data_IF_874445911491
#
_entry.id   IF_874445911491
#
_cell.length_a   1.000
_cell.length_b   1.000
_cell.length_c   1.000
_cell.angle_alpha   90.00
_cell.angle_beta   90.00
_cell.angle_gamma   90.00
#
_symmetry.space_group_name_H-M   'P 1'
#
loop_
_entity.id
_entity.type
_entity.pdbx_description
1 polymer ?
#
# COMPACT_ATOMS: atom_id res chain seq x y z
N UNK A 1 16.30 10.01 33.44
CA UNK A 1 16.52 10.95 32.78
C UNK A 1 15.68 11.68 32.57
N UNK A 2 15.59 13.08 32.87
CA UNK A 2 14.35 14.18 32.43
C UNK A 2 14.14 14.30 31.29
N UNK A 3 12.80 13.65 30.28
CA UNK A 3 12.48 13.67 29.07
C UNK A 3 12.58 15.49 28.91
N UNK A 4 13.49 15.59 27.73
CA UNK A 4 13.75 16.82 27.50
C UNK A 4 12.08 17.75 26.96
N UNK A 5 11.31 18.33 27.09
CA UNK A 5 9.83 18.25 26.39
C UNK A 5 9.91 18.30 25.39
N UNK A 6 9.62 17.82 24.04
CA UNK A 6 9.44 17.77 22.55
C UNK A 6 8.67 18.70 22.23
N UNK A 7 9.19 19.63 21.74
CA UNK A 7 8.52 21.15 20.90
C UNK A 7 8.38 21.52 19.96
N UNK A 8 7.04 22.09 19.11
CA UNK A 8 6.91 22.25 18.08
C UNK A 8 7.95 22.38 17.47
N UNK A 9 8.76 22.21 16.18
CA UNK A 9 9.92 22.99 15.29
C UNK A 9 9.16 22.88 13.80
N UNK A 10 10.30 23.51 13.42
CA UNK A 10 10.34 23.82 11.79
C UNK A 10 11.52 22.92 11.45
N UNK A 11 11.32 21.99 10.46
CA UNK A 11 12.53 20.96 10.04
C UNK A 11 12.80 21.87 8.54
N UNK A 12 14.38 22.16 8.23
CA UNK A 12 14.25 22.95 7.65
C UNK A 12 14.17 22.60 6.17
N UNK A 13 14.04 22.69 5.01
CA UNK A 13 14.43 22.07 3.55
C UNK A 13 15.57 21.56 3.34
N UNK A 14 16.37 21.58 4.07
CA UNK A 14 17.73 20.72 4.22
C UNK A 14 17.59 19.03 4.59
N UNK A 15 16.40 19.25 5.87
CA UNK A 15 16.60 17.61 6.06
C UNK A 15 16.07 16.49 5.01
N UNK A 16 16.76 15.63 5.72
CA UNK A 16 16.88 14.25 4.44
C UNK A 16 15.44 14.29 4.60
N UNK A 17 15.20 13.32 3.66
CA UNK A 17 13.98 12.12 4.11
C UNK A 17 13.91 11.77 5.26
N UNK A 18 12.44 11.30 5.63
CA UNK A 18 11.89 10.98 6.83
C UNK A 18 12.03 9.44 7.08
N UNK A 19 11.92 8.78 5.50
CA UNK A 19 12.57 7.29 5.66
C UNK A 19 13.60 7.06 6.78
N UNK A 20 14.74 7.86 6.71
CA UNK A 20 16.15 7.39 7.47
C UNK A 20 15.93 7.51 8.98
N UNK A 21 14.93 7.38 9.03
CA UNK A 21 14.45 7.82 10.77
C UNK A 21 14.03 9.31 10.63
N UNK A 22 13.67 9.15 12.59
CA UNK A 22 13.43 10.73 12.73
C UNK A 22 14.62 10.98 13.79
N UNK A 23 14.21 12.30 14.50
CA UNK A 23 15.06 12.09 15.68
C UNK A 23 14.13 11.43 16.96
N UNK A 24 14.41 11.41 18.16
CA UNK A 24 13.80 10.87 19.24
C UNK A 24 12.81 11.95 19.71
N UNK A 25 11.49 10.95 19.95
CA UNK A 25 10.22 11.90 20.29
C UNK A 25 9.17 11.07 20.74
N UNK A 26 8.20 11.58 21.73
CA UNK A 26 7.01 11.06 22.54
C UNK A 26 6.43 10.36 21.11
N UNK A 27 5.74 8.65 21.69
CA UNK A 27 5.43 8.29 20.90
C UNK A 27 4.06 9.01 20.38
N UNK A 28 3.25 9.30 19.26
CA UNK A 28 2.29 10.16 18.74
C UNK A 28 2.63 11.26 18.10
N UNK A 29 4.33 11.65 18.19
CA UNK A 29 4.90 12.93 17.60
C UNK A 29 4.54 12.60 16.17
N UNK A 30 4.54 14.02 15.22
CA UNK A 30 4.04 13.49 14.24
C UNK A 30 5.65 14.46 13.10
N UNK A 31 6.01 14.32 12.55
CA UNK A 31 7.06 14.64 11.77
C UNK A 31 6.59 15.09 10.31
N UNK A 32 6.12 16.04 9.47
CA UNK A 32 5.84 16.00 8.17
C UNK A 32 6.88 16.66 7.19
N UNK A 33 7.03 16.12 6.27
CA UNK A 33 8.30 16.85 5.41
C UNK A 33 7.92 17.03 4.35
N UNK A 34 8.11 18.25 3.76
CA UNK A 34 8.12 18.40 2.15
C UNK A 34 9.20 18.89 0.86
N UNK A 35 9.47 19.00 0.34
CA UNK A 35 10.89 19.29 -0.50
C UNK A 35 11.43 21.02 -0.06
N UNK A 36 10.53 21.99 0.18
CA UNK A 36 10.55 23.22 0.42
C UNK A 36 10.63 23.20 1.88
N UNK A 37 10.49 22.07 2.85
CA UNK A 37 10.67 21.88 4.42
C UNK A 37 9.38 21.41 4.81
N UNK A 38 9.46 21.58 6.27
CA UNK A 38 8.35 20.47 7.16
C UNK A 38 7.98 21.16 8.52
N UNK A 39 7.17 20.79 9.54
CA UNK A 39 6.95 20.62 10.50
C UNK A 39 7.44 19.37 11.41
N UNK A 40 7.15 19.53 12.92
CA UNK A 40 7.54 18.28 13.73
C UNK A 40 6.30 18.82 15.04
N UNK A 41 5.27 17.94 15.69
CA UNK A 41 4.29 18.59 16.67
C UNK A 41 4.30 17.18 17.44
N UNK A 42 4.79 17.06 18.66
CA UNK A 42 4.17 16.65 19.96
C UNK A 42 2.75 15.91 19.72
N UNK A 43 2.14 14.81 20.80
CA UNK A 43 0.94 14.76 20.15
C UNK A 43 0.00 15.42 21.31
N UNK A 44 -0.58 16.79 20.76
CA UNK A 44 -1.50 17.69 21.17
C UNK A 44 -2.72 17.96 20.45
N UNK A 45 -3.72 18.15 20.63
CA UNK A 45 -4.35 18.81 19.67
C UNK A 45 -4.03 20.17 19.17
N UNK A 46 -3.69 19.72 17.78
CA UNK A 46 -2.97 20.78 17.15
C UNK A 46 -3.40 20.39 15.39
N UNK A 47 -3.62 21.42 14.47
CA UNK A 47 -3.92 21.31 13.11
C UNK A 47 -2.58 21.70 12.11
N UNK A 48 -2.13 21.06 11.78
CA UNK A 48 -0.65 20.91 10.99
C UNK A 48 -1.21 21.34 9.27
N UNK A 49 -1.09 22.97 9.16
CA UNK A 49 -1.71 22.57 7.54
C UNK A 49 -0.92 22.43 6.12
N UNK A 50 -0.77 22.13 4.92
CA UNK A 50 0.42 22.05 3.85
C UNK A 50 -0.44 22.19 2.71
N UNK A 51 0.33 23.11 1.94
CA UNK A 51 -0.20 23.17 0.57
C UNK A 51 1.06 24.43 -0.19
N UNK A 52 0.46 24.65 -1.21
CA UNK A 52 1.10 25.69 -1.68
C UNK A 52 1.51 27.14 -1.20
N UNK A 53 0.47 27.42 -0.69
CA UNK A 53 0.27 28.95 0.23
C UNK A 53 1.46 28.81 1.31
N UNK A 54 2.91 29.23 1.30
CA UNK A 54 4.13 28.84 1.50
C UNK A 54 3.71 29.78 3.43
N UNK A 55 3.22 30.96 2.92
CA UNK A 55 3.08 31.76 4.56
C UNK A 55 1.58 31.46 5.37
N UNK A 56 0.88 30.82 4.85
CA UNK A 56 -0.40 30.08 5.41
C UNK A 56 0.30 28.76 6.06
N UNK A 57 0.75 28.08 5.60
CA UNK A 57 1.32 26.56 5.88
C UNK A 57 2.57 25.52 6.62
N UNK A 58 2.07 25.32 7.35
CA UNK A 58 3.51 24.29 8.53
C UNK A 58 4.35 23.49 7.19
N UNK A 59 3.99 23.46 6.32
CA UNK A 59 4.05 22.51 5.65
C UNK A 59 4.34 22.84 3.89
N UNK A 60 5.01 23.68 2.92
CA UNK A 60 5.17 24.11 1.91
C UNK A 60 4.93 22.77 0.87
N UNK A 61 4.57 22.87 0.31
CA UNK A 61 4.62 21.63 -0.68
C UNK A 61 3.43 21.96 -2.39
N UNK A 62 4.63 22.08 -3.25
CA UNK A 62 4.86 22.51 -4.93
C UNK A 62 4.07 24.12 -4.89
N UNK A 63 4.89 24.55 -4.29
CA UNK A 63 5.42 26.11 -3.57
C UNK A 63 4.50 26.64 -5.32
N UNK A 64 5.14 26.59 -6.81
CA UNK A 64 5.52 27.03 -7.56
C UNK A 64 4.53 26.04 -8.43
N UNK A 65 3.44 25.10 -8.30
CA UNK A 65 2.39 24.51 -9.18
C UNK A 65 1.34 25.24 -8.93
N UNK A 66 0.97 25.40 -9.86
CA UNK A 66 -0.63 26.34 -9.68
C UNK A 66 -2.24 25.10 -9.48
N UNK A 67 -1.40 24.18 -9.82
CA UNK A 67 -2.70 23.32 -9.53
C UNK A 67 -2.49 22.40 -8.48
N UNK A 68 -1.95 22.50 -7.52
CA UNK A 68 -1.46 22.42 -5.93
C UNK A 68 -2.05 24.02 -5.16
N UNK A 69 -3.58 23.00 -4.24
CA UNK A 69 -3.97 24.84 -3.89
C UNK A 69 -3.36 24.83 -2.72
N UNK A 70 -3.35 26.37 -2.64
CA UNK A 70 -2.55 27.27 -1.60
C UNK A 70 -3.07 26.23 -0.05
N UNK A 71 -4.15 25.83 0.45
CA UNK A 71 -4.31 24.56 1.79
C UNK A 71 -4.68 23.68 0.79
N UNK A 72 -3.87 23.00 0.90
CA UNK A 72 -4.13 21.68 0.00
C UNK A 72 -4.95 20.40 1.26
N UNK A 73 -4.28 20.53 2.38
CA UNK A 73 -4.80 19.60 3.29
C UNK A 73 -4.54 19.83 4.70
N UNK A 74 -5.08 19.24 5.48
CA UNK A 74 -4.56 19.61 7.03
C UNK A 74 -4.52 18.00 7.89
N UNK A 75 -3.14 17.99 8.94
CA UNK A 75 -2.90 16.93 9.63
C UNK A 75 -3.70 16.91 11.22
N UNK A 76 -4.82 16.49 11.06
CA UNK A 76 -5.31 16.72 12.77
C UNK A 76 -5.41 15.92 13.69
N UNK A 77 -4.70 16.22 15.02
CA UNK A 77 -4.57 15.89 16.05
C UNK A 77 -5.23 16.27 16.97
N UNK A 78 -6.49 14.88 17.54
CA UNK A 78 -7.45 15.04 18.21
C UNK A 78 -6.66 14.86 19.70
N UNK A 79 -5.77 14.71 19.58
CA UNK A 79 -4.93 14.68 21.01
C UNK A 79 -4.08 13.33 21.00
N UNK A 80 -4.41 12.19 20.26
CA UNK A 80 -3.55 10.97 20.59
C UNK A 80 -3.52 10.32 18.64
N UNK A 81 -4.23 10.90 18.25
CA UNK A 81 -4.52 10.20 17.07
C UNK A 81 -4.24 11.10 16.10
N UNK A 82 -3.52 11.11 14.21
CA UNK A 82 -3.34 12.04 13.57
C UNK A 82 -4.41 11.75 12.50
N UNK A 83 -5.19 12.54 11.92
CA UNK A 83 -6.10 12.25 10.84
C UNK A 83 -5.72 13.12 9.44
N UNK A 84 -5.24 12.33 8.62
CA UNK A 84 -5.26 13.27 7.28
C UNK A 84 -6.58 13.81 6.90
N UNK A 85 -6.80 15.35 6.56
CA UNK A 85 -8.15 15.65 5.68
C UNK A 85 -7.78 16.30 4.51
N UNK A 86 -8.14 15.64 2.83
CA UNK A 86 -8.22 16.49 1.79
C UNK A 86 -8.69 18.31 1.47
N UNK A 87 -8.49 19.25 1.57
CA UNK A 87 -9.02 20.57 1.14
C UNK A 87 -8.70 20.83 -0.01
N UNK A 88 -7.82 20.18 -0.81
CA UNK A 88 -7.37 20.66 -1.89
C UNK A 88 -8.34 19.98 -3.32
N UNK A 89 -7.74 20.49 -4.18
CA UNK A 89 -9.03 19.87 -5.69
C UNK A 89 -8.09 18.70 -5.94
N UNK A 90 -6.86 18.16 -6.27
CA UNK A 90 -6.01 17.26 -6.41
C UNK A 90 -6.43 16.20 -5.53
N UNK A 91 -6.90 15.00 -5.78
CA UNK A 91 -6.58 14.25 -4.79
C UNK A 91 -5.36 14.02 -3.76
N UNK A 92 -4.82 13.19 -2.92
CA UNK A 92 -3.54 12.69 -2.33
C UNK A 92 -3.71 11.42 -2.20
N UNK A 93 -2.21 10.97 -3.02
CA UNK A 93 -2.04 9.34 -3.70
C UNK A 93 -1.53 8.60 -2.20
N UNK A 94 -1.99 7.77 -1.43
CA UNK A 94 -1.43 6.74 -0.39
C UNK A 94 -0.16 5.76 -1.18
N UNK A 95 0.30 5.12 -0.07
CA UNK A 95 1.33 4.34 -0.70
C UNK A 95 0.73 2.56 -1.49
N UNK A 96 -0.04 2.58 -1.12
CA UNK A 96 -0.98 1.50 -0.93
C UNK A 96 -1.93 1.78 -2.61
N UNK A 97 -1.74 2.94 -3.25
CA UNK A 97 -2.51 3.72 -4.54
C UNK A 97 -4.01 4.22 -4.26
N UNK A 98 -3.98 3.78 -2.99
CA UNK A 98 -6.12 4.78 -2.84
C UNK A 98 -5.55 6.11 -3.00
N UNK A 99 -6.77 7.18 -3.10
CA UNK A 99 -6.58 8.35 -3.27
C UNK A 99 -7.66 9.08 -2.26
N UNK A 100 -7.22 9.67 -1.26
CA UNK A 100 -7.98 10.19 -0.56
C UNK A 100 -8.40 11.64 -1.21
N UNK A 101 -9.75 11.52 -1.81
CA UNK A 101 -10.28 12.32 -2.73
C UNK A 101 -10.87 13.88 -1.67
N UNK A 102 -10.96 15.01 -2.31
CA UNK A 102 -11.42 16.62 -1.50
C UNK A 102 -12.19 16.29 -0.75
N UNK A 103 -12.21 16.49 0.62
CA UNK A 103 -13.16 16.29 1.55
C UNK A 103 -13.14 15.63 2.72
N UNK A 104 -12.53 14.31 2.11
CA UNK A 104 -12.37 13.34 2.96
C UNK A 104 -11.38 13.31 3.65
N UNK A 105 -11.31 12.00 4.96
CA UNK A 105 -10.35 11.83 6.00
C UNK A 105 -9.93 10.62 6.06
N UNK A 106 -8.96 10.40 6.51
CA UNK A 106 -8.12 9.34 6.92
C UNK A 106 -7.79 9.38 8.02
N UNK A 107 -7.17 8.10 9.40
CA UNK A 107 -6.30 7.75 9.76
C UNK A 107 -4.79 7.54 9.53
N UNK A 108 -4.06 8.17 10.25
CA UNK A 108 -2.63 8.21 10.22
C UNK A 108 -1.86 7.24 10.94
N UNK A 109 -1.94 5.85 10.92
CA UNK A 109 -1.30 4.90 11.67
C UNK A 109 0.33 5.28 11.65
N UNK A 110 0.93 5.02 13.15
CA UNK A 110 2.10 4.84 13.19
C UNK A 110 2.89 4.49 12.78
N UNK A 111 4.42 5.26 12.46
CA UNK A 111 5.16 4.78 11.13
C UNK A 111 5.43 5.67 10.29
N UNK A 112 6.22 5.66 8.86
CA UNK A 112 6.22 6.22 7.72
C UNK A 112 5.46 5.88 7.11
N UNK A 113 4.62 7.63 6.37
CA UNK A 113 3.75 6.95 5.17
C UNK A 113 4.15 8.24 4.09
N UNK A 114 4.77 7.79 2.56
CA UNK A 114 5.14 8.53 1.79
C UNK A 114 3.24 9.07 1.03
N UNK A 115 2.87 10.33 1.10
CA UNK A 115 1.78 10.70 0.24
C UNK A 115 2.14 11.87 -0.86
N UNK A 116 1.46 11.61 -2.13
CA UNK A 116 1.23 12.00 -3.64
C UNK A 116 1.03 13.04 -3.91
N UNK A 117 0.79 14.21 -4.09
CA UNK A 117 -0.23 15.41 -4.42
C UNK A 117 0.27 15.76 -6.11
N UNK A 118 -0.81 15.34 -6.67
CA UNK A 118 -0.35 15.46 -8.19
C UNK A 118 -1.06 14.80 -9.31
N UNK A 119 -0.39 14.61 -10.64
CA UNK A 119 -0.79 13.32 -11.15
C UNK A 119 -0.20 12.55 -12.03
N UNK A 120 -0.50 11.78 -12.43
CA UNK A 120 0.70 10.85 -13.46
C UNK A 120 0.84 11.28 -14.53
N UNK A 121 0.44 12.58 -15.25
CA UNK A 121 0.61 13.38 -16.36
C UNK A 121 1.58 14.58 -16.07
N UNK A 122 1.45 14.72 -14.84
CA UNK A 122 2.26 15.99 -14.42
C UNK A 122 3.65 15.86 -13.33
N UNK A 123 3.90 16.86 -12.85
CA UNK A 123 4.81 16.88 -11.58
C UNK A 123 3.97 16.19 -10.07
N UNK A 124 4.41 14.98 -9.91
CA UNK A 124 3.79 14.89 -8.00
C UNK A 124 4.96 15.76 -7.53
N UNK A 125 4.13 15.96 -6.21
CA UNK A 125 5.13 16.53 -4.95
C UNK A 125 4.43 15.28 -4.02
N UNK A 126 5.94 15.07 -3.38
CA UNK A 126 5.93 13.77 -2.14
C UNK A 126 5.78 14.86 -0.69
N UNK A 127 5.14 14.45 0.18
CA UNK A 127 4.91 14.57 1.66
C UNK A 127 4.97 13.78 2.16
N UNK A 128 6.07 13.80 2.75
CA UNK A 128 6.48 12.24 3.74
C UNK A 128 6.02 12.94 5.38
N UNK A 129 4.85 11.58 5.68
CA UNK A 129 4.90 11.89 7.10
C UNK A 129 5.46 10.32 7.96
N UNK A 130 5.81 10.86 9.14
CA UNK A 130 6.02 10.03 10.10
C UNK A 130 5.60 10.35 11.07
N UNK A 131 4.51 9.22 11.52
CA UNK A 131 4.12 9.06 13.36
C UNK A 131 4.90 8.06 14.08
N UNK A 132 5.44 8.66 15.30
CA UNK A 132 6.35 7.56 16.35
C UNK A 132 5.32 7.28 16.56
N UNK A 133 5.30 5.74 16.96
CA UNK A 133 4.82 5.04 17.58
C UNK A 133 5.27 4.24 18.68
N UNK A 134 4.34 3.57 19.55
CA UNK A 134 4.75 3.35 21.36
C UNK A 134 5.83 2.37 20.51
N UNK A 135 7.12 2.30 21.00
CA UNK A 135 7.86 1.21 21.07
C UNK A 135 7.79 0.00 21.68
N UNK A 136 7.14 -1.11 21.03
CA UNK A 136 7.08 -2.07 21.84
C UNK A 136 8.46 -2.51 21.92
N UNK A 137 8.80 -3.78 22.91
CA UNK A 137 9.93 -3.93 22.79
C UNK A 137 10.96 -5.03 22.11
N UNK A 138 10.45 -5.03 20.98
CA UNK A 138 10.70 -6.24 19.95
C UNK A 138 10.98 -5.63 18.31
N UNK A 139 11.59 -4.11 18.43
CA UNK A 139 11.74 -3.71 16.80
C UNK A 139 13.02 -2.82 17.00
N UNK A 140 14.05 -3.27 17.81
CA UNK A 140 15.53 -3.32 17.02
C UNK A 140 15.96 -4.40 16.79
N UNK A 141 15.27 -4.21 15.22
CA UNK A 141 16.09 -5.07 14.06
C UNK A 141 17.19 -4.96 13.56
N UNK A 142 18.78 -5.51 14.22
CA UNK A 142 19.71 -5.38 14.13
C UNK A 142 19.67 -5.20 12.17
N UNK A 143 20.44 -4.09 11.67
CA UNK A 143 20.81 -4.01 10.45
C UNK A 143 21.51 -5.47 10.02
N UNK A 144 21.71 -6.68 10.84
CA UNK A 144 22.01 -7.84 10.18
C UNK A 144 21.22 -9.19 10.40
N UNK A 145 20.38 -8.98 10.75
CA UNK A 145 18.97 -9.66 10.72
C UNK A 145 19.06 -9.92 10.08
N UNK A 146 18.91 -11.96 9.79
CA UNK A 146 18.47 -12.21 8.16
C UNK A 146 16.84 -12.01 7.83
N UNK A 147 17.00 -11.25 6.56
CA UNK A 147 15.87 -10.54 6.06
C UNK A 147 15.24 -12.06 6.01
N UNK A 148 13.77 -11.50 6.90
CA UNK A 148 12.72 -12.29 7.27
C UNK A 148 12.33 -12.91 5.36
N UNK A 149 12.15 -14.03 5.29
CA UNK A 149 11.79 -14.12 4.00
C UNK A 149 9.87 -13.62 3.96
N UNK A 150 9.02 -13.17 3.03
CA UNK A 150 7.59 -13.22 3.10
C UNK A 150 7.13 -13.86 3.71
N UNK A 151 5.67 -14.45 4.23
CA UNK A 151 4.61 -15.59 5.15
C UNK A 151 4.45 -16.10 3.70
N UNK A 152 5.11 -16.85 3.09
CA UNK A 152 4.93 -17.77 1.56
C UNK A 152 3.16 -18.45 2.15
N UNK A 153 2.53 -18.23 1.42
CA UNK A 153 1.66 -19.40 1.74
C UNK A 153 1.45 -20.79 0.57
N UNK A 154 1.47 -21.20 1.25
CA UNK A 154 1.46 -23.32 1.07
C UNK A 154 0.39 -23.25 -0.29
N UNK A 155 0.44 -23.71 -1.38
CA UNK A 155 0.38 -24.02 -2.41
C UNK A 155 0.86 -25.17 -3.09
N UNK A 156 -0.73 -26.08 -3.41
CA UNK A 156 -0.21 -27.59 -4.23
C UNK A 156 0.78 -27.12 -5.09
N UNK A 157 1.34 -27.94 -5.78
CA UNK A 157 1.62 -27.85 -7.56
C UNK A 157 0.70 -27.61 -8.47
N UNK A 158 -0.77 -28.12 -8.07
CA UNK A 158 -1.87 -28.18 -8.85
C UNK A 158 -2.39 -26.25 -8.52
N UNK A 159 -2.86 -26.03 -7.45
CA UNK A 159 -3.04 -24.66 -7.35
C UNK A 159 -2.64 -23.57 -8.03
N UNK A 160 -0.66 -24.10 -7.93
CA UNK A 160 0.29 -22.78 -8.13
C UNK A 160 -0.48 -23.10 -9.44
N UNK A 161 -0.63 -24.01 -10.41
CA UNK A 161 -0.38 -24.06 -11.92
C UNK A 161 -1.80 -23.32 -12.01
N UNK A 162 -2.56 -23.33 -11.38
CA UNK A 162 -4.12 -22.62 -12.14
C UNK A 162 -4.14 -21.72 -11.50
N UNK A 163 -3.44 -21.37 -10.71
CA UNK A 163 -3.19 -19.89 -10.03
C UNK A 163 -1.78 -18.98 -10.79
N UNK A 164 -1.17 -19.73 -11.06
CA UNK A 164 -0.31 -18.72 -12.64
C UNK A 164 -0.68 -18.86 -14.07
N UNK A 165 -1.83 -19.49 -14.44
CA UNK A 165 -2.66 -19.50 -15.72
C UNK A 165 -3.39 -18.11 -15.56
N UNK A 166 -4.23 -18.06 -14.00
CA UNK A 166 -5.32 -17.01 -13.85
C UNK A 166 -4.55 -15.97 -13.52
N UNK A 167 -2.92 -15.82 -13.42
CA UNK A 167 -2.48 -14.47 -13.18
C UNK A 167 -1.29 -14.33 -14.12
N UNK A 168 -1.32 -14.83 -15.35
CA UNK A 168 -0.24 -14.66 -16.35
C UNK A 168 -0.01 -13.15 -16.99
N UNK A 169 -0.91 -12.34 -17.14
CA UNK A 169 -1.09 -11.08 -17.09
C UNK A 169 0.24 -10.35 -15.98
N UNK A 170 -0.21 -10.32 -14.53
CA UNK A 170 0.06 -9.65 -13.67
C UNK A 170 1.62 -10.27 -13.56
N UNK A 171 2.06 -11.63 -13.84
CA UNK A 171 3.44 -12.32 -14.19
C UNK A 171 4.09 -11.69 -15.20
N UNK A 172 3.56 -11.51 -16.03
CA UNK A 172 4.52 -10.47 -17.29
C UNK A 172 4.30 -8.98 -17.26
N UNK A 173 3.97 -8.46 -15.99
CA UNK A 173 3.76 -7.39 -16.04
C UNK A 173 3.23 -6.12 -16.62
N UNK A 174 1.89 -6.75 -16.89
CA UNK A 174 0.99 -5.81 -18.27
C UNK A 174 1.04 -4.39 -17.33
N UNK A 175 0.59 -3.38 -17.71
CA UNK A 175 0.85 -2.19 -17.32
C UNK A 175 -0.67 -2.27 -16.51
N UNK A 176 -1.99 -2.91 -16.93
CA UNK A 176 -2.92 -2.69 -16.30
C UNK A 176 -3.40 -3.64 -16.14
N UNK A 177 -3.09 -4.90 -15.23
CA UNK A 177 -3.42 -6.23 -15.23
C UNK A 177 -4.54 -7.03 -14.51
N UNK A 178 -5.41 -8.11 -15.44
CA UNK A 178 -6.67 -8.33 -14.85
C UNK A 178 -6.69 -9.59 -14.95
N UNK A 179 -7.19 -10.30 -13.93
CA UNK A 179 -7.14 -12.20 -14.15
C UNK A 179 -7.66 -12.26 -15.39
N UNK A 180 -7.27 -13.61 -16.25
CA UNK A 180 -8.12 -14.17 -17.02
C UNK A 180 -8.66 -14.70 -17.45
N UNK A 181 -9.89 -14.75 -18.44
CA UNK A 181 -11.14 -15.61 -17.94
C UNK A 181 -11.14 -17.29 -17.81
N UNK A 182 -11.92 -17.59 -17.09
CA UNK A 182 -11.82 -19.00 -16.90
C UNK A 182 -11.33 -20.14 -18.04
N UNK A 183 -12.19 -19.64 -19.35
CA UNK A 183 -11.92 -20.58 -20.31
C UNK A 183 -10.58 -20.38 -21.47
N UNK A 184 -10.48 -19.08 -20.66
CA UNK A 184 -8.08 -18.92 -21.29
C UNK A 184 -7.93 -19.85 -20.32
N UNK A 185 -8.53 -19.69 -18.60
CA UNK A 185 -7.14 -20.62 -17.65
C UNK A 185 -7.45 -21.67 -18.16
N UNK A 186 -8.67 -22.30 -18.75
CA UNK A 186 -8.92 -23.90 -18.98
C UNK A 186 -8.10 -24.58 -20.54
N UNK A 187 -8.31 -23.34 -21.22
CA UNK A 187 -7.58 -23.79 -22.37
C UNK A 187 -5.80 -23.83 -22.81
N UNK A 188 -5.66 -22.88 -21.58
CA UNK A 188 -3.93 -22.87 -21.32
C UNK A 188 -3.70 -23.70 -20.96
N UNK A 189 -4.10 -24.49 -19.88
CA UNK A 189 -3.87 -25.59 -18.83
C UNK A 189 -3.56 -27.07 -19.99
N UNK A 190 -5.43 -27.03 -20.34
CA UNK A 190 -5.46 -28.16 -21.39
C UNK A 190 -4.20 -28.15 -22.82
N UNK A 191 -3.39 -27.21 -23.09
CA UNK A 191 -2.46 -27.59 -24.16
C UNK A 191 -0.89 -27.68 -23.42
N UNK A 192 -1.00 -28.02 -22.22
CA UNK A 192 0.06 -28.74 -20.97
C UNK A 192 0.09 -30.19 -21.29
N UNK A 193 0.57 -30.81 -21.58
CA UNK A 193 1.33 -32.52 -21.94
C UNK A 193 0.77 -33.48 -20.60
N UNK A 194 -0.05 -32.55 -19.56
CA UNK A 194 -0.21 -33.39 -18.25
C UNK A 194 -1.19 -34.61 -18.03
N UNK A 195 -1.52 -34.37 -19.36
CA UNK A 195 -3.17 -35.53 -19.43
C UNK A 195 -4.43 -35.36 -18.28
N UNK A 196 -4.34 -34.15 -17.94
CA UNK A 196 -5.49 -33.53 -17.10
C UNK A 196 -6.38 -32.49 -18.13
N UNK A 197 -8.24 -33.47 -17.83
CA UNK A 197 -8.57 -32.03 -18.75
C UNK A 197 -9.30 -30.98 -17.65
N UNK A 198 -8.62 -30.36 -17.82
CA UNK A 198 -9.18 -29.23 -17.70
C UNK A 198 -11.03 -28.07 -18.12
N UNK A 199 -11.75 -27.84 -16.87
CA UNK A 199 -12.47 -27.01 -17.68
C UNK A 199 -12.74 -26.06 -16.68
N UNK A 200 -13.20 -24.79 -17.74
CA UNK A 200 -13.50 -23.49 -16.71
C UNK A 200 -14.08 -23.54 -14.94
N UNK A 201 -15.01 -24.69 -14.96
CA UNK A 201 -15.25 -25.09 -13.69
C UNK A 201 -14.61 -25.64 -12.63
N UNK A 202 -13.68 -26.53 -12.96
CA UNK A 202 -12.60 -27.08 -12.35
C UNK A 202 -11.54 -26.05 -11.90
N UNK A 203 -11.27 -25.45 -12.64
CA UNK A 203 -10.09 -24.23 -12.42
C UNK A 203 -10.79 -23.25 -11.15
N UNK A 204 -12.16 -22.78 -12.02
CA UNK A 204 -12.71 -21.77 -10.50
C UNK A 204 -12.68 -22.56 -9.27
N UNK A 205 -13.44 -23.93 -9.15
CA UNK A 205 -13.45 -24.58 -7.96
C UNK A 205 -11.94 -24.98 -7.28
N UNK A 206 -10.96 -25.15 -8.19
CA UNK A 206 -9.58 -25.05 -7.56
C UNK A 206 -9.31 -23.94 -6.57
N UNK A 207 -9.53 -22.73 -7.66
CA UNK A 207 -8.52 -21.30 -7.20
C UNK A 207 -10.15 -21.03 -5.49
N UNK A 208 -10.90 -21.36 -5.88
CA UNK A 208 -12.29 -21.11 -4.25
C UNK A 208 -11.94 -21.76 -3.30
N UNK A 209 -11.45 -22.92 -3.71
CA UNK A 209 -11.13 -23.69 -2.00
C UNK A 209 -9.53 -23.32 -1.84
N UNK A 210 -8.68 -22.78 -2.57
CA UNK A 210 -7.82 -21.81 -1.90
C UNK A 210 -8.19 -20.89 -0.81
N UNK A 211 -9.25 -19.75 -1.45
CA UNK A 211 -9.58 -18.77 -1.58
C UNK A 211 -10.15 -19.15 0.10
N UNK A 212 -10.84 -19.96 0.36
CA UNK A 212 -11.50 -20.51 1.46
C UNK A 212 -10.35 -20.91 2.83
N UNK A 213 -9.77 -21.49 2.35
CA UNK A 213 -8.58 -21.64 3.26
C UNK A 213 -7.69 -20.42 3.76
N UNK A 214 -7.27 -19.63 2.41
CA UNK A 214 -6.08 -18.36 3.15
C UNK A 214 -6.98 -17.10 3.23
N UNK A 215 -8.68 -17.45 3.93
CA UNK A 215 -9.42 -16.09 4.18
C UNK A 215 -9.87 -16.40 5.51
N UNK A 216 -9.24 -17.59 6.27
CA UNK A 216 -9.55 -17.95 7.61
C UNK A 216 -8.32 -17.95 8.55
N UNK A 217 -7.01 -18.32 7.83
CA UNK A 217 -5.36 -18.43 8.29
C UNK A 217 -5.34 -17.40 9.66
N UNK A 218 -4.07 -17.90 10.18
CA UNK A 218 -3.81 -16.49 10.77
C UNK A 218 -3.07 -15.37 10.33
N UNK A 219 -2.66 -15.48 9.04
CA UNK A 219 -2.40 -14.56 8.20
C UNK A 219 -3.24 -14.37 6.94
N UNK A 220 -4.78 -14.19 7.25
CA UNK A 220 -5.96 -13.81 6.78
C UNK A 220 -5.68 -12.57 5.83
N UNK A 221 -5.75 -12.98 4.32
CA UNK A 221 -6.16 -11.76 3.21
C UNK A 221 -7.52 -11.28 3.07
N UNK A 222 -7.26 -10.07 2.97
CA UNK A 222 -8.65 -9.01 3.40
C UNK A 222 -9.35 -9.06 2.27
N UNK A 223 -10.80 -8.92 2.07
CA UNK A 223 -10.98 -8.66 0.81
C UNK A 223 -10.92 -9.85 -0.31
N UNK A 224 -10.50 -11.30 0.21
CA UNK A 224 -10.42 -12.77 -0.98
C UNK A 224 -12.17 -13.03 -0.54
N UNK A 225 -13.05 -12.91 0.19
CA UNK A 225 -14.46 -13.34 0.79
C UNK A 225 -15.28 -12.13 -0.14
N UNK A 226 -16.34 -12.75 0.28
CA UNK A 226 -17.88 -12.33 -0.35
C UNK A 226 -18.37 -11.39 0.89
N UNK A 227 -18.18 -10.53 1.05
CA UNK A 227 -18.61 -9.71 2.27
C UNK A 227 -19.94 -9.52 2.70
N UNK A 228 -21.05 -9.76 3.10
CA UNK A 228 -22.25 -9.74 3.58
C UNK A 228 -22.55 -8.04 3.38
N UNK A 229 -23.42 -8.39 2.47
CA UNK A 229 -24.02 -6.83 1.64
C UNK A 229 -23.27 -6.12 0.46
N UNK A 230 -22.32 -6.89 -0.15
CA UNK A 230 -21.86 -6.13 -1.88
C UNK A 230 -22.91 -7.20 -2.58
N UNK A 231 -23.09 -5.88 -3.52
CA UNK A 231 -24.03 -6.50 -4.73
C UNK A 231 -23.16 -6.94 -5.96
N UNK A 232 -22.94 -7.50 -7.22
CA UNK A 232 -22.61 -8.00 -7.76
C UNK A 232 -22.03 -6.74 -8.58
N UNK A 233 -21.14 -6.96 -9.57
CA UNK A 233 -20.04 -7.74 -9.70
C UNK A 233 -18.99 -8.28 -8.81
N UNK A 234 -18.73 -9.44 -8.09
CA UNK A 234 -17.55 -9.36 -7.03
C UNK A 234 -16.18 -10.17 -7.96
N UNK A 235 -16.74 -11.22 -8.88
CA UNK A 235 -15.62 -12.51 -8.67
C UNK A 235 -14.45 -11.93 -9.37
N UNK A 236 -14.23 -11.14 -10.39
CA UNK A 236 -13.15 -10.52 -10.61
C UNK A 236 -12.28 -9.65 -9.77
N UNK A 237 -12.96 -8.79 -8.60
CA UNK A 237 -11.93 -8.14 -8.31
C UNK A 237 -11.51 -9.57 -7.06
N UNK A 238 -12.34 -10.57 -6.61
CA UNK A 238 -11.78 -11.27 -5.59
C UNK A 238 -10.38 -12.27 -6.09
N UNK A 239 -10.71 -12.52 -7.21
CA UNK A 239 -9.35 -12.87 -8.06
C UNK A 239 -8.14 -12.14 -7.75
N UNK A 240 -8.20 -10.99 -8.35
CA UNK A 240 -7.37 -9.88 -8.40
C UNK A 240 -6.98 -9.60 -7.03
N UNK A 241 -7.57 -9.79 -5.62
CA UNK A 241 -7.07 -9.79 -4.42
C UNK A 241 -6.22 -10.67 -3.83
N UNK A 242 -7.16 -11.80 -4.62
CA UNK A 242 -6.01 -12.96 -4.41
C UNK A 242 -4.80 -12.96 -5.09
N UNK A 243 -4.66 -12.79 -6.00
CA UNK A 243 -3.32 -12.79 -7.35
C UNK A 243 -2.43 -11.51 -6.79
N UNK A 244 -3.14 -10.33 -5.94
CA UNK A 244 -2.05 -9.09 -5.28
C UNK A 244 -1.90 -9.74 -4.30
N UNK A 245 -2.44 -10.93 -3.06
CA UNK A 245 -1.44 -11.10 -1.96
C UNK A 245 -0.55 -12.34 -2.02
N UNK A 246 -0.75 -13.07 -3.21
CA UNK A 246 0.16 -13.69 -3.58
C UNK A 246 1.08 -13.45 -4.32
N UNK A 247 1.08 -12.81 -5.28
CA UNK A 247 2.66 -11.25 -5.37
C UNK A 247 3.02 -11.01 -4.51
N UNK A 248 2.30 -9.91 -3.66
CA UNK A 248 3.17 -9.64 -2.56
C UNK A 248 4.02 -10.28 -1.44
N UNK A 249 3.30 -11.32 -1.18
CA UNK A 249 3.82 -12.61 -0.16
C UNK A 249 5.11 -13.52 -1.32
N UNK A 250 5.10 -13.04 -2.19
CA UNK A 250 6.33 -13.78 -3.35
C UNK A 250 5.97 -15.14 -3.53
N UNK A 251 4.72 -15.55 -3.46
CA UNK A 251 4.07 -17.03 -3.37
C UNK A 251 4.17 -16.85 -4.60
N UNK A 252 3.44 -16.53 -5.69
CA UNK A 252 3.43 -16.52 -7.24
C UNK A 252 4.53 -15.56 -7.42
N UNK A 253 5.29 -15.64 -8.71
CA UNK A 253 6.64 -15.42 -9.09
C UNK A 253 7.23 -15.06 -10.42
N UNK A 254 7.02 -14.29 -11.25
CA UNK A 254 7.38 -14.38 -12.93
C UNK A 254 7.73 -15.61 -13.19
N UNK A 255 8.83 -16.32 -12.51
CA UNK A 255 9.56 -17.83 -13.05
C UNK A 255 9.09 -18.83 -12.77
N UNK A 256 7.42 -18.54 -12.26
CA UNK A 256 6.37 -19.50 -12.30
C UNK A 256 5.33 -19.92 -13.81
N UNK A 257 6.01 -18.75 -14.37
CA UNK A 257 5.52 -18.92 -15.92
C UNK A 257 6.12 -20.52 -16.73
N UNK A 258 6.93 -20.62 -15.64
CA UNK A 258 7.73 -22.33 -16.86
C UNK A 258 6.31 -23.04 -16.55
N UNK A 259 5.58 -22.68 -15.41
CA UNK A 259 4.64 -23.86 -15.39
C UNK A 259 3.68 -24.18 -16.70
N UNK A 260 3.43 -22.83 -17.02
CA UNK A 260 2.94 -22.66 -18.19
C UNK A 260 3.93 -22.94 -19.82
N UNK A 261 4.79 -23.74 -19.71
CA UNK A 261 6.04 -23.49 -20.83
C UNK A 261 6.35 -22.50 -21.82
N UNK A 262 6.39 -21.45 -20.63
CA UNK A 262 7.17 -20.46 -20.88
C UNK A 262 8.82 -20.49 -20.63
N UNK A 263 9.83 -19.98 -20.92
CA UNK A 263 11.25 -20.58 -20.40
C UNK A 263 11.34 -19.27 -19.71
N UNK A 264 12.29 -19.54 -18.99
CA UNK A 264 12.34 -18.49 -17.77
C UNK A 264 13.32 -17.75 -17.67
N UNK A 265 13.26 -16.18 -18.49
CA UNK A 265 14.75 -15.76 -18.64
C UNK A 265 15.46 -15.57 -17.55
#
# INVERSE_FOLDING_TARGET
>A
MASQEFKPQILPGSTRSLASGVPPAPPGTIFALAVDGGFAVPPRKFTLHFGRGKEDVHVPIGINDPYVSRLHGVLVCDGREWWIRNKGKLPIQLPDGAMLLSGNELLIEPGYTPMFIGSSKRRSHLLEVHVVGSRTAGADVEHHSRTKAPDVYDLSLVERLVLTALAQRYLRQERYPQPVSWNQVADDLNRLPDGRHWTPKIAAHTVGAVRERLAEGPDAIPGIRREDGVGEPVGNTLNHNLIQALLRSTTLMPSDLHLLGEDPD
#
